data_IF_388214567380
#
_entry.id   IF_388214567380
#
_cell.length_a   1.000
_cell.length_b   1.000
_cell.length_c   1.000
_cell.angle_alpha   90.00
_cell.angle_beta   90.00
_cell.angle_gamma   90.00
#
_symmetry.space_group_name_H-M   'P 1'
#
loop_
_entity.id
_entity.type
_entity.pdbx_description
1 polymer ?
#
# COMPACT_ATOMS: atom_id res chain seq x y z
N UNK A 1 -27.97 -57.88 -30.65
CA UNK A 1 -28.42 -57.91 -29.37
C UNK A 1 -27.38 -58.16 -28.60
N UNK A 2 -26.88 -57.12 -27.43
CA UNK A 2 -25.94 -57.02 -26.31
C UNK A 2 -25.06 -56.14 -26.53
N UNK A 3 -25.72 -54.94 -26.01
CA UNK A 3 -25.49 -53.62 -25.26
C UNK A 3 -24.68 -53.98 -23.92
N UNK A 4 -22.88 -53.85 -23.71
CA UNK A 4 -22.52 -54.36 -22.44
C UNK A 4 -22.96 -53.11 -21.69
N UNK A 5 -23.00 -52.80 -20.65
CA UNK A 5 -23.14 -51.90 -19.63
C UNK A 5 -21.78 -52.03 -18.77
N UNK A 6 -20.78 -51.30 -18.89
CA UNK A 6 -19.89 -50.97 -17.42
C UNK A 6 -20.24 -50.81 -16.85
N UNK A 7 -19.68 -51.77 -15.17
CA UNK A 7 -20.10 -50.70 -14.07
C UNK A 7 -19.66 -49.61 -13.25
N UNK A 8 -20.09 -48.81 -13.32
CA UNK A 8 -20.44 -47.48 -12.52
C UNK A 8 -19.73 -47.32 -11.72
N UNK A 9 -18.19 -47.63 -11.14
CA UNK A 9 -17.37 -47.48 -10.56
C UNK A 9 -17.62 -46.70 -9.52
N UNK A 10 -18.26 -46.52 -8.35
CA UNK A 10 -18.64 -46.17 -6.84
C UNK A 10 -17.87 -44.85 -6.39
N UNK A 11 -17.60 -43.46 -6.87
CA UNK A 11 -16.56 -42.73 -6.35
C UNK A 11 -16.33 -42.61 -4.54
N UNK A 12 -15.34 -43.73 -4.66
CA UNK A 12 -15.23 -43.98 -2.81
C UNK A 12 -15.38 -42.42 -2.41
N UNK A 13 -16.08 -41.83 -1.52
CA UNK A 13 -16.07 -40.73 -0.70
C UNK A 13 -14.87 -40.73 0.33
N UNK A 14 -13.56 -40.47 -0.08
CA UNK A 14 -12.80 -39.58 1.00
C UNK A 14 -13.28 -39.21 2.30
N UNK A 15 -13.79 -39.34 3.16
CA UNK A 15 -13.83 -38.95 4.61
C UNK A 15 -12.62 -38.58 4.88
N UNK A 16 -12.10 -36.79 4.67
CA UNK A 16 -11.01 -36.39 5.61
C UNK A 16 -11.49 -36.45 6.86
N UNK A 17 -10.12 -37.87 7.64
CA UNK A 17 -10.55 -37.57 8.90
C UNK A 17 -9.84 -37.09 9.55
N UNK A 18 -10.08 -35.56 10.02
CA UNK A 18 -9.82 -34.32 10.65
C UNK A 18 -9.06 -34.97 11.76
N UNK A 19 -7.59 -35.18 11.80
CA UNK A 19 -6.89 -35.25 12.82
C UNK A 19 -7.00 -34.16 14.14
N UNK A 20 -6.61 -34.90 15.51
CA UNK A 20 -7.01 -33.95 16.39
C UNK A 20 -5.65 -33.08 15.97
N UNK A 21 -4.11 -33.40 15.59
CA UNK A 21 -3.76 -31.92 15.18
C UNK A 21 -4.16 -31.22 14.48
N UNK A 22 -4.73 -31.15 13.00
CA UNK A 22 -5.66 -30.49 12.55
C UNK A 22 -6.67 -29.67 13.55
N UNK A 23 -7.11 -30.35 14.60
CA UNK A 23 -8.00 -29.27 15.56
C UNK A 23 -7.05 -27.97 16.22
N UNK A 24 -5.96 -28.76 16.59
CA UNK A 24 -5.02 -27.99 16.73
C UNK A 24 -4.19 -26.66 16.36
N UNK A 25 -4.40 -27.05 15.10
CA UNK A 25 -3.70 -26.03 14.32
C UNK A 25 -4.63 -24.69 13.96
N UNK A 26 -5.73 -25.63 13.87
CA UNK A 26 -6.94 -24.33 13.53
C UNK A 26 -7.43 -23.15 14.79
N UNK A 27 -6.85 -24.23 15.76
CA UNK A 27 -7.17 -22.75 17.18
C UNK A 27 -6.21 -22.33 17.51
N UNK A 28 -4.91 -22.54 17.26
CA UNK A 28 -4.15 -21.74 16.98
C UNK A 28 -3.79 -21.12 16.17
N UNK A 29 -4.35 -21.19 14.61
CA UNK A 29 -4.40 -20.01 13.75
C UNK A 29 -5.58 -19.03 14.41
N UNK A 30 -6.66 -19.45 14.90
CA UNK A 30 -7.81 -18.68 15.26
C UNK A 30 -6.66 -17.65 16.87
N UNK A 31 -6.14 -18.36 17.51
CA UNK A 31 -5.74 -17.53 18.32
C UNK A 31 -5.18 -16.36 17.93
N UNK A 32 -4.00 -16.69 17.13
CA UNK A 32 -3.17 -15.76 16.55
C UNK A 32 -3.79 -14.55 15.65
N UNK A 33 -4.98 -15.24 14.36
CA UNK A 33 -5.45 -14.33 14.23
C UNK A 33 -6.67 -12.96 15.34
N UNK A 34 -6.53 -13.73 16.33
CA UNK A 34 -7.50 -13.11 17.43
C UNK A 34 -6.78 -12.18 18.01
N UNK A 35 -5.35 -12.76 18.47
CA UNK A 35 -4.55 -11.41 18.96
C UNK A 35 -3.84 -10.59 17.84
N UNK A 36 -3.74 -10.91 16.60
CA UNK A 36 -3.41 -9.87 15.26
C UNK A 36 -4.43 -9.19 15.64
N UNK A 37 -5.86 -9.32 15.45
CA UNK A 37 -7.17 -8.19 15.23
C UNK A 37 -7.02 -7.75 16.66
N UNK A 38 -6.72 -8.06 18.04
CA UNK A 38 -6.79 -6.88 19.31
C UNK A 38 -5.91 -6.39 19.19
N UNK A 39 -4.44 -6.96 18.80
CA UNK A 39 -3.36 -5.95 18.38
C UNK A 39 -3.30 -4.42 17.81
N UNK A 40 -4.21 -4.85 16.44
CA UNK A 40 -4.29 -4.04 15.36
C UNK A 40 -5.83 -3.03 16.14
N UNK A 41 -7.00 -3.48 16.64
CA UNK A 41 -7.96 -2.84 16.96
C UNK A 41 -7.82 -1.90 18.32
N UNK A 42 -7.22 -2.31 19.37
CA UNK A 42 -6.77 -1.60 19.91
C UNK A 42 -5.94 -0.13 20.08
N UNK A 43 -5.31 0.14 19.13
CA UNK A 43 -4.70 1.30 19.09
C UNK A 43 -5.66 2.29 18.83
N UNK A 44 -6.34 1.68 17.48
CA UNK A 44 -7.08 2.07 16.14
C UNK A 44 -8.63 2.78 17.68
N UNK A 45 -8.90 1.73 18.20
CA UNK A 45 -9.98 2.26 19.40
C UNK A 45 -9.44 2.78 20.24
N UNK A 46 -7.95 3.35 21.02
CA UNK A 46 -7.84 4.39 21.48
C UNK A 46 -7.83 5.17 21.15
N UNK A 47 -7.59 5.48 19.52
CA UNK A 47 -7.08 6.90 19.16
C UNK A 47 -8.68 6.96 18.80
N UNK A 48 -9.64 6.58 18.56
CA UNK A 48 -10.81 7.08 18.12
C UNK A 48 -11.64 7.45 20.02
N UNK A 49 -11.23 6.66 20.78
CA UNK A 49 -11.74 7.31 22.30
C UNK A 49 -10.88 8.69 22.56
N UNK A 50 -9.75 8.93 21.79
CA UNK A 50 -9.28 10.25 22.19
C UNK A 50 -9.09 11.43 21.27
N UNK A 51 -10.17 10.58 20.02
CA UNK A 51 -10.38 11.80 19.05
C UNK A 51 -11.93 12.33 19.47
N UNK A 52 -12.83 11.84 20.30
CA UNK A 52 -13.53 12.26 21.25
C UNK A 52 -13.79 13.23 22.64
N UNK A 53 -12.24 13.15 23.00
CA UNK A 53 -12.15 13.94 24.16
C UNK A 53 -11.41 14.65 23.94
N UNK A 54 -10.94 16.09 24.84
CA UNK A 54 -9.79 16.92 25.01
C UNK A 54 -8.53 16.48 25.28
N UNK A 55 -7.36 17.15 25.42
CA UNK A 55 -5.80 17.49 26.00
C UNK A 55 -6.20 17.03 27.33
N UNK A 56 -7.34 17.60 28.40
CA UNK A 56 -7.84 17.06 29.56
C UNK A 56 -8.43 15.92 29.91
N UNK A 57 -8.39 14.93 28.64
CA UNK A 57 -9.49 13.48 29.02
C UNK A 57 -10.71 14.04 29.36
N UNK A 58 -11.25 15.05 29.28
CA UNK A 58 -13.04 15.32 28.79
C UNK A 58 -13.48 15.02 27.96
N UNK A 59 -14.79 14.28 27.88
CA UNK A 59 -15.54 13.95 27.01
C UNK A 59 -15.82 15.48 26.23
N UNK A 60 -15.55 15.56 24.71
CA UNK A 60 -15.83 16.95 24.19
C UNK A 60 -16.78 16.38 22.45
N UNK A 61 -16.96 15.56 22.97
CA UNK A 61 -17.69 14.66 21.38
C UNK A 61 -17.11 15.01 20.16
N UNK A 62 -18.18 15.39 19.27
CA UNK A 62 -17.69 15.66 17.86
C UNK A 62 -17.10 17.04 17.79
N UNK A 63 -16.58 18.31 18.85
CA UNK A 63 -16.06 19.15 18.73
C UNK A 63 -15.04 19.51 17.97
N UNK A 64 -13.92 18.41 18.47
CA UNK A 64 -12.56 18.15 17.69
C UNK A 64 -12.68 18.26 16.09
N UNK A 65 -13.03 17.21 15.27
CA UNK A 65 -13.73 17.29 13.99
C UNK A 65 -14.07 18.50 13.61
N UNK A 66 -15.19 19.38 14.34
CA UNK A 66 -15.72 20.60 13.87
C UNK A 66 -14.21 21.59 14.03
N UNK A 67 -13.88 21.86 14.87
CA UNK A 67 -12.30 22.51 14.89
C UNK A 67 -11.51 22.03 13.52
N UNK A 68 -11.24 20.70 13.26
CA UNK A 68 -10.77 20.30 12.52
C UNK A 68 -11.20 21.02 11.13
N UNK A 69 -12.14 20.61 10.87
CA UNK A 69 -12.96 21.06 9.57
C UNK A 69 -12.97 22.59 9.53
N UNK A 70 -12.78 23.86 10.25
CA UNK A 70 -13.16 24.75 11.02
C UNK A 70 -11.10 25.78 10.11
N UNK A 71 -10.39 24.60 10.14
CA UNK A 71 -8.99 25.16 10.27
C UNK A 71 -8.40 24.89 8.47
N UNK A 72 -8.45 25.85 8.25
CA UNK A 72 -7.94 26.70 7.15
C UNK A 72 -7.25 25.48 6.28
N UNK A 73 -6.09 25.45 7.16
CA UNK A 73 -4.69 24.87 6.88
C UNK A 73 -5.09 22.82 6.52
N UNK A 74 -5.50 22.54 7.72
CA UNK A 74 -5.95 21.13 7.73
C UNK A 74 -6.71 20.42 6.42
N UNK A 75 -7.44 21.41 6.02
CA UNK A 75 -8.61 21.20 4.74
C UNK A 75 -7.52 21.47 3.13
N UNK A 76 -6.53 21.94 3.18
CA UNK A 76 -5.64 22.50 2.14
C UNK A 76 -4.83 21.37 2.57
N UNK A 77 -4.45 21.27 3.09
CA UNK A 77 -3.67 19.96 3.29
C UNK A 77 -4.57 19.10 2.87
N UNK A 78 -5.48 18.59 3.49
CA UNK A 78 -6.21 17.11 2.89
C UNK A 78 -6.48 17.34 1.52
N UNK A 79 -6.84 18.48 1.19
CA UNK A 79 -7.37 18.52 -0.30
C UNK A 79 -5.83 17.97 -1.23
N UNK A 80 -4.85 18.89 -1.02
CA UNK A 80 -3.45 18.30 -1.28
C UNK A 80 -2.77 16.89 -1.48
N UNK A 81 -3.23 16.40 -0.30
CA UNK A 81 -3.04 15.04 -0.33
C UNK A 81 -4.23 14.21 -1.66
N UNK A 82 -5.38 14.42 -0.87
CA UNK A 82 -6.31 13.59 -2.18
C UNK A 82 -6.08 13.90 -3.42
N UNK A 83 -5.61 15.17 -4.09
CA UNK A 83 -5.01 15.68 -5.48
C UNK A 83 -3.89 15.21 -6.26
N UNK A 84 -3.36 15.02 -5.38
CA UNK A 84 -1.57 14.18 -5.16
C UNK A 84 -1.93 12.66 -5.25
N UNK A 85 -2.41 12.18 -4.02
CA UNK A 85 -2.14 10.86 -4.52
C UNK A 85 -3.92 10.01 -5.29
N UNK A 86 -4.57 10.91 -5.89
CA UNK A 86 -4.96 10.76 -7.40
C UNK A 86 -3.99 11.15 -8.76
N UNK A 87 -3.50 12.00 -8.93
CA UNK A 87 -2.60 12.40 -9.68
C UNK A 87 -1.40 11.07 -9.69
N UNK A 88 -0.80 10.60 -8.96
CA UNK A 88 0.27 9.49 -8.61
C UNK A 88 -0.36 8.75 -8.83
N UNK A 89 -1.60 7.94 -8.51
CA UNK A 89 -2.48 6.87 -9.21
C UNK A 89 -2.82 6.75 -10.25
N UNK A 90 -2.93 7.95 -10.95
CA UNK A 90 -3.52 8.01 -13.08
C UNK A 90 -2.17 7.82 -13.44
N UNK A 91 -1.03 8.00 -13.11
CA UNK A 91 -0.01 8.22 -13.32
C UNK A 91 1.19 6.73 -13.37
N UNK A 92 0.91 6.37 -12.36
CA UNK A 92 1.52 5.23 -11.86
C UNK A 92 1.04 3.64 -11.93
N UNK A 93 -0.37 3.97 -12.16
CA UNK A 93 -0.59 2.50 -12.23
C UNK A 93 -0.76 1.87 -13.55
N UNK A 94 -0.79 3.01 -15.15
CA UNK A 94 -0.86 2.58 -16.39
C UNK A 94 0.61 2.73 -16.74
N UNK A 95 1.34 2.99 -15.78
CA UNK A 95 2.97 2.94 -16.23
C UNK A 95 3.79 1.65 -15.41
N UNK A 96 3.04 0.99 -14.17
CA UNK A 96 3.45 -0.06 -13.62
C UNK A 96 2.93 -1.58 -14.28
N UNK A 97 1.80 -1.10 -14.77
CA UNK A 97 0.95 -2.34 -15.67
C UNK A 97 1.78 -2.38 -17.08
N UNK A 98 1.89 -1.02 -17.85
CA UNK A 98 2.55 -1.42 -18.80
C UNK A 98 4.11 -1.92 -18.89
N UNK A 99 4.46 -1.48 -17.45
CA UNK A 99 5.93 -2.48 -17.94
C UNK A 99 6.04 -3.54 -17.00
N UNK A 100 4.68 -4.17 -16.24
CA UNK A 100 4.63 -5.27 -15.73
C UNK A 100 4.34 -6.08 -16.97
N UNK A 101 3.51 -5.92 -18.17
CA UNK A 101 3.08 -6.70 -19.04
C UNK A 101 4.11 -6.51 -20.26
N UNK A 102 5.27 -5.42 -20.26
CA UNK A 102 6.29 -5.94 -20.65
C UNK A 102 6.86 -6.96 -20.39
N UNK A 103 7.42 -6.74 -19.43
CA UNK A 103 8.37 -7.64 -18.82
C UNK A 103 7.38 -8.93 -18.60
N UNK A 104 6.31 -9.64 -18.41
CA UNK A 104 5.49 -10.88 -18.60
C UNK A 104 5.37 -11.11 -19.49
N UNK A 105 4.85 -10.78 -20.54
CA UNK A 105 4.31 -11.27 -21.95
C UNK A 105 5.32 -10.51 -23.31
N UNK A 106 6.50 -9.86 -23.24
CA UNK A 106 7.19 -9.71 -24.23
C UNK A 106 8.73 -10.38 -24.33
N UNK A 107 9.31 -10.07 -25.34
CA UNK A 107 10.28 -11.00 -25.42
C UNK A 107 11.57 -9.67 -25.28
N UNK A 108 11.48 -8.78 -24.19
CA UNK A 108 12.40 -7.43 -23.98
C UNK A 108 13.59 -7.93 -23.53
N UNK A 109 15.19 -7.34 -24.53
CA UNK A 109 15.82 -7.26 -24.13
C UNK A 109 16.12 -7.00 -22.72
N UNK A 110 17.43 -7.59 -21.89
CA UNK A 110 18.02 -7.28 -20.39
C UNK A 110 17.07 -7.76 -19.64
N UNK A 111 15.79 -8.64 -19.78
CA UNK A 111 14.47 -8.36 -18.37
C UNK A 111 14.67 -8.65 -17.84
N UNK A 112 16.28 -9.04 -16.90
CA UNK A 112 16.61 -9.87 -15.61
C UNK A 112 17.18 -8.29 -15.12
N UNK A 113 17.87 -8.11 -15.68
CA UNK A 113 18.52 -6.56 -15.56
C UNK A 113 17.29 -5.50 -14.88
N UNK A 114 16.12 -5.47 -16.06
CA UNK A 114 15.15 -4.57 -15.73
C UNK A 114 14.60 -5.04 -14.29
N UNK A 115 14.23 -6.33 -14.24
CA UNK A 115 13.49 -6.43 -12.99
C UNK A 115 14.11 -6.60 -11.77
N UNK A 116 15.33 -6.59 -11.77
CA UNK A 116 16.31 -6.73 -10.81
C UNK A 116 16.30 -4.74 -10.35
N UNK A 117 16.39 -3.53 -11.26
CA UNK A 117 16.81 -2.52 -11.14
C UNK A 117 15.30 -2.20 -10.73
N UNK A 118 13.84 -2.91 -10.75
CA UNK A 118 12.91 -2.17 -10.33
C UNK A 118 12.87 -2.92 -8.48
N UNK A 119 13.46 -3.59 -8.18
CA UNK A 119 13.65 -4.12 -6.86
C UNK A 119 14.23 -3.87 -6.30
N UNK A 120 15.07 -3.01 -6.28
CA UNK A 120 16.16 -1.75 -5.63
C UNK A 120 15.65 -1.13 -4.63
N UNK A 121 14.37 0.10 -5.01
CA UNK A 121 13.96 0.49 -4.47
C UNK A 121 12.96 -0.26 -3.20
N UNK A 122 12.29 -1.38 -3.10
CA UNK A 122 11.40 -1.77 -2.60
C UNK A 122 12.79 -2.39 -1.13
N UNK A 123 14.40 -2.76 -1.43
CA UNK A 123 14.61 -2.87 -0.20
C UNK A 123 15.88 -1.97 0.20
N UNK A 124 15.60 -0.38 -0.66
CA UNK A 124 16.44 0.39 0.21
C UNK A 124 15.00 0.99 1.07
N UNK A 125 15.99 1.61 2.17
CA UNK A 125 14.80 2.43 2.83
C UNK A 125 14.40 3.68 2.65
N UNK A 126 13.43 3.75 2.86
CA UNK A 126 12.26 4.80 2.31
C UNK A 126 13.03 6.19 2.53
N UNK A 127 14.19 6.43 3.61
CA UNK A 127 14.35 8.02 3.98
C UNK A 127 15.54 7.74 3.02
N UNK A 128 16.41 6.80 2.40
CA UNK A 128 17.32 6.81 1.77
C UNK A 128 17.05 7.46 0.27
N UNK A 129 15.82 6.90 -0.78
CA UNK A 129 15.09 7.47 -1.44
C UNK A 129 14.62 8.58 -1.45
N UNK A 130 13.95 9.18 -0.60
CA UNK A 130 13.90 10.62 -0.07
C UNK A 130 15.31 11.52 -0.50
N UNK A 131 16.41 10.98 0.81
CA UNK A 131 17.35 12.10 0.74
C UNK A 131 18.28 11.74 -0.81
N UNK A 132 18.35 11.01 -1.86
CA UNK A 132 18.90 10.63 -3.27
C UNK A 132 17.90 11.12 -4.02
N UNK A 133 16.58 11.78 -3.75
CA UNK A 133 16.01 12.70 -4.92
C UNK A 133 16.28 14.24 -4.47
N UNK A 134 16.48 14.21 -2.79
CA UNK A 134 17.07 15.59 -2.56
C UNK A 134 18.60 16.16 -3.49
N UNK A 135 19.54 14.96 -3.44
CA UNK A 135 21.23 14.99 -3.65
C UNK A 135 20.32 15.41 -4.72
N UNK A 136 19.98 14.75 -6.01
CA UNK A 136 19.35 15.17 -7.52
C UNK A 136 18.90 16.53 -7.98
N UNK A 137 17.78 16.27 -6.71
CA UNK A 137 16.74 17.15 -7.68
C UNK A 137 16.55 18.66 -6.60
N UNK A 138 17.08 18.56 -5.22
CA UNK A 138 17.12 19.50 -4.30
C UNK A 138 17.81 20.76 -5.01
N UNK A 139 17.51 21.63 -3.69
CA UNK A 139 17.89 23.36 -4.53
C UNK A 139 19.62 23.51 -4.50
N UNK A 140 20.53 22.28 -4.04
CA UNK A 140 21.97 22.13 -4.39
C UNK A 140 21.54 20.68 -5.09
N UNK A 141 20.85 20.47 -5.46
CA UNK A 141 21.21 18.93 -6.46
C UNK A 141 21.86 19.14 -8.12
N UNK A 142 22.18 18.45 -8.47
CA UNK A 142 22.73 18.00 -9.95
C UNK A 142 22.30 18.21 -10.98
N UNK A 143 20.91 18.22 -10.71
CA UNK A 143 19.96 18.34 -12.19
C UNK A 143 18.89 19.59 -11.81
N UNK A 144 19.22 20.60 -10.71
CA UNK A 144 18.85 21.53 -10.52
C UNK A 144 18.58 22.72 -11.91
N UNK A 145 19.86 22.98 -12.92
CA UNK A 145 19.83 23.80 -13.80
C UNK A 145 19.02 23.27 -14.36
N UNK A 146 18.38 21.81 -15.05
CA UNK A 146 17.98 21.25 -15.80
C UNK A 146 16.02 21.20 -15.22
N UNK A 147 15.60 20.92 -13.93
CA UNK A 147 14.32 21.31 -13.31
C UNK A 147 13.98 22.70 -13.51
N UNK A 148 14.84 23.79 -13.44
CA UNK A 148 14.53 25.41 -13.47
C UNK A 148 13.86 25.58 -15.04
N UNK A 149 15.11 25.12 -15.96
CA UNK A 149 14.69 24.68 -17.29
C UNK A 149 13.72 24.35 -17.61
N UNK A 150 13.07 23.60 -17.10
CA UNK A 150 11.90 23.13 -17.60
C UNK A 150 10.43 23.66 -16.71
N UNK A 151 10.79 24.63 -16.17
CA UNK A 151 10.04 25.51 -15.24
C UNK A 151 9.64 24.99 -13.80
N UNK A 152 10.25 24.01 -13.58
CA UNK A 152 10.38 23.09 -12.03
C UNK A 152 11.10 24.40 -10.68
N UNK A 153 10.52 24.99 -10.10
CA UNK A 153 11.20 25.85 -9.45
C UNK A 153 11.89 25.38 -7.74
N UNK A 154 11.16 24.52 -7.44
CA UNK A 154 11.28 23.05 -6.86
C UNK A 154 10.76 22.10 -6.40
N UNK A 155 11.48 21.00 -5.94
CA UNK A 155 10.87 19.83 -5.47
C UNK A 155 10.40 19.23 -4.23
N UNK A 156 10.36 20.47 -3.45
CA UNK A 156 9.48 20.69 -2.09
C UNK A 156 8.08 20.86 -2.17
N UNK A 157 7.34 19.99 -2.54
CA UNK A 157 5.82 20.04 -2.64
C UNK A 157 5.25 18.98 -3.53
N UNK A 158 3.92 19.32 -4.23
CA UNK A 158 3.09 18.78 -5.29
C UNK A 158 4.22 18.06 -6.08
N UNK A 159 4.98 18.13 -7.26
CA UNK A 159 6.25 18.34 -8.00
C UNK A 159 6.61 17.65 -8.07
N UNK A 160 7.57 17.78 -6.56
CA UNK A 160 8.34 16.62 -6.31
C UNK A 160 7.81 14.62 -5.66
N UNK A 161 6.56 14.99 -4.82
CA UNK A 161 5.88 13.53 -4.79
C UNK A 161 5.19 13.00 -5.77
N UNK A 162 4.76 14.01 -7.35
CA UNK A 162 4.11 12.90 -8.18
C UNK A 162 5.96 12.42 -8.87
N UNK A 163 7.21 12.99 -8.93
CA UNK A 163 7.80 12.39 -9.67
C UNK A 163 8.57 11.85 -9.19
N UNK A 164 8.88 11.61 -7.96
CA UNK A 164 9.25 9.96 -6.62
C UNK A 164 8.82 8.97 -6.74
#
# INVERSE_FOLDING_TARGET
MSSATLPVASARHVRLRTHWSERIAHLALLFVALVLLAFLAAPLAAILFKSLQDKSNEWVGLQNFIEYARTPALLDSLWNSLWVSGLVTIVTVPAAFGFAYALTRSRMPFKKLARGVTLIPLLAPSLLSAISLIYWFGNQGVLKALLTDVGIDQIYGAPGIVIA
#
